data_IF_377103883550
#
_entry.id   IF_377103883550
#
_cell.length_a   1.000
_cell.length_b   1.000
_cell.length_c   1.000
_cell.angle_alpha   90.00
_cell.angle_beta   90.00
_cell.angle_gamma   90.00
#
_symmetry.space_group_name_H-M   'P 1'
#
loop_
_entity.id
_entity.type
_entity.pdbx_description
1 polymer ?
#
# COMPACT_ATOMS: atom_id res chain seq x y z
N UNK A 1 -8.73 2.34 -13.54
CA UNK A 1 -8.93 1.77 -11.88
C UNK A 1 -8.01 2.44 -11.31
N UNK A 2 -8.17 2.80 -9.96
CA UNK A 2 -7.05 3.08 -9.52
C UNK A 2 -6.19 1.41 -8.55
N UNK A 3 -4.80 1.97 -9.05
CA UNK A 3 -3.74 1.05 -8.51
C UNK A 3 -3.53 1.57 -6.90
N UNK A 4 -3.91 0.09 -5.72
CA UNK A 4 -3.50 0.29 -4.98
C UNK A 4 -2.19 0.30 -4.16
N UNK A 5 -1.20 0.14 -4.74
CA UNK A 5 0.19 0.34 -4.69
C UNK A 5 0.58 1.59 -4.97
N UNK A 6 -0.04 2.45 -5.57
CA UNK A 6 0.20 4.12 -5.86
C UNK A 6 -0.51 4.79 -4.91
N UNK A 7 -1.76 4.41 -4.40
CA UNK A 7 -2.47 5.27 -3.18
C UNK A 7 -1.17 5.33 -2.34
N UNK A 8 -0.83 3.25 -1.89
CA UNK A 8 0.16 3.65 -0.83
C UNK A 8 1.35 4.43 -0.73
N UNK A 9 1.86 4.14 -2.29
CA UNK A 9 2.92 5.13 -1.98
C UNK A 9 2.71 6.65 -2.14
N UNK A 10 1.78 6.94 -2.83
CA UNK A 10 1.16 8.52 -2.44
C UNK A 10 0.71 8.97 -1.03
N UNK A 11 0.36 8.15 0.09
CA UNK A 11 0.49 8.09 1.57
C UNK A 11 1.72 8.47 1.64
N UNK A 12 2.19 7.74 1.61
CA UNK A 12 4.30 7.67 2.02
C UNK A 12 4.51 8.73 1.84
N UNK A 13 4.72 8.89 0.60
CA UNK A 13 4.95 10.21 0.24
C UNK A 13 4.62 11.80 0.55
N UNK A 14 3.28 11.94 1.22
CA UNK A 14 2.58 12.50 1.75
C UNK A 14 2.91 12.82 3.38
N UNK A 15 3.30 11.66 3.82
CA UNK A 15 3.42 11.73 5.14
C UNK A 15 5.09 12.33 5.89
N UNK A 16 4.98 12.62 6.67
CA UNK A 16 5.96 13.60 7.97
C UNK A 16 6.48 12.80 8.48
N UNK A 17 7.89 13.00 9.55
CA UNK A 17 8.20 12.77 10.73
C UNK A 17 6.69 12.72 11.35
N UNK A 18 6.52 11.63 12.27
CA UNK A 18 5.28 12.26 13.30
C UNK A 18 4.18 11.52 13.18
N UNK A 19 4.04 11.82 11.25
CA UNK A 19 2.54 11.17 11.02
C UNK A 19 2.69 9.88 11.02
N UNK A 20 0.92 9.64 10.88
CA UNK A 20 0.83 7.78 11.16
C UNK A 20 -0.08 7.59 9.98
N UNK A 21 0.33 6.33 9.20
CA UNK A 21 -0.16 6.45 7.92
C UNK A 21 -1.08 5.07 8.40
N UNK A 22 -2.53 4.88 8.34
CA UNK A 22 -2.80 3.47 8.17
C UNK A 22 -3.99 2.84 6.99
N UNK A 23 -2.91 1.93 6.97
CA UNK A 23 -4.00 0.70 5.22
C UNK A 23 -4.68 0.46 6.04
N UNK A 24 -6.39 0.19 6.18
CA UNK A 24 -7.41 -0.51 6.53
C UNK A 24 -7.74 -1.16 5.26
N UNK A 25 -8.77 -2.75 5.17
CA UNK A 25 -9.30 -3.08 4.98
C UNK A 25 -8.90 -4.44 4.42
N UNK A 26 -7.52 -4.75 4.33
CA UNK A 26 -7.47 -6.09 3.76
C UNK A 26 -6.89 -7.00 5.07
N UNK A 27 -6.40 -6.14 6.28
CA UNK A 27 -6.10 -7.00 7.28
C UNK A 27 -4.56 -7.97 6.92
N UNK A 28 -4.42 -9.25 6.80
CA UNK A 28 -3.51 -10.04 6.15
C UNK A 28 -4.32 -10.80 5.27
N UNK A 29 -5.09 -10.14 4.43
CA UNK A 29 -4.98 -11.33 2.56
C UNK A 29 -3.61 -10.29 2.04
N UNK A 30 -3.61 -10.88 0.99
CA UNK A 30 -2.63 -11.48 0.18
C UNK A 30 -2.64 -11.15 -1.32
N UNK A 31 -3.79 -11.19 -1.87
CA UNK A 31 -4.69 -10.92 -3.13
C UNK A 31 -5.87 -9.23 -3.01
N UNK A 32 -5.26 -9.26 -4.21
CA UNK A 32 -6.36 -8.07 -4.45
C UNK A 32 -7.39 -8.45 -5.76
N UNK A 33 -8.82 -8.74 -5.54
CA UNK A 33 -9.41 -8.93 -6.19
C UNK A 33 -10.11 -7.70 -7.15
N UNK A 34 -9.85 -7.73 -8.71
CA UNK A 34 -10.08 -7.32 -9.48
C UNK A 34 -11.09 -7.51 -10.49
N UNK A 35 -12.44 -7.26 -10.72
CA UNK A 35 -13.28 -8.00 -12.17
C UNK A 35 -13.53 -9.31 -11.91
N UNK A 36 -13.36 -10.07 -10.20
CA UNK A 36 -13.62 -11.25 -9.98
C UNK A 36 -12.19 -11.81 -10.07
N UNK A 37 -10.96 -11.83 -10.82
CA UNK A 37 -9.70 -12.27 -10.86
C UNK A 37 -8.73 -11.91 -9.76
N UNK A 38 -7.82 -12.67 -8.79
CA UNK A 38 -7.24 -12.30 -7.81
C UNK A 38 -5.83 -12.38 -8.03
N UNK A 39 -5.24 -11.48 -7.77
CA UNK A 39 -3.77 -10.96 -8.00
C UNK A 39 -3.23 -10.67 -6.70
N UNK A 40 -2.15 -11.06 -6.77
CA UNK A 40 -0.96 -11.23 -5.90
C UNK A 40 -0.92 -9.66 -4.92
N UNK A 41 -1.14 -9.72 -4.09
CA UNK A 41 -1.29 -8.17 -3.19
C UNK A 41 -1.17 -8.25 -2.11
N UNK A 42 -0.03 -7.51 -1.36
CA UNK A 42 0.17 -7.77 -0.26
C UNK A 42 0.30 -6.27 0.40
N UNK A 43 -0.78 -5.40 1.58
CA UNK A 43 -0.45 -4.38 1.88
C UNK A 43 0.91 -3.78 2.33
N UNK A 44 0.96 -5.13 3.05
CA UNK A 44 2.47 -4.62 3.76
C UNK A 44 3.42 -4.80 3.26
N UNK A 45 3.49 -5.82 2.21
CA UNK A 45 4.78 -5.23 1.08
C UNK A 45 5.33 -4.06 0.53
N UNK A 46 3.70 -3.84 0.27
CA UNK A 46 3.35 -2.67 -0.68
C UNK A 46 3.67 -1.45 0.10
N UNK A 47 3.56 -0.93 1.37
CA UNK A 47 3.67 -0.01 2.67
C UNK A 47 5.21 0.05 2.73
N UNK A 48 6.08 -1.44 3.18
CA UNK A 48 7.54 -1.18 3.11
C UNK A 48 8.29 -0.98 1.94
N UNK A 49 7.59 -1.47 0.50
CA UNK A 49 8.77 -0.67 -0.34
C UNK A 49 8.36 0.96 -1.02
N UNK A 50 7.91 1.48 -0.66
CA UNK A 50 7.21 2.83 -0.09
C UNK A 50 7.97 3.59 0.19
N UNK A 51 8.03 2.96 2.00
CA UNK A 51 9.09 3.62 2.39
C UNK A 51 10.86 3.70 1.89
N UNK A 52 10.92 2.39 1.25
CA UNK A 52 12.28 2.13 1.17
C UNK A 52 12.84 2.75 -0.21
N UNK A 53 11.52 3.15 -1.07
CA UNK A 53 11.76 3.91 -2.31
C UNK A 53 11.85 5.18 -2.06
N UNK A 54 11.31 5.85 -0.83
CA UNK A 54 11.41 7.13 -0.20
C UNK A 54 12.30 7.66 0.38
N UNK A 55 13.72 6.78 0.52
CA UNK A 55 14.80 6.50 1.52
C UNK A 55 14.39 6.81 3.13
N UNK A 56 13.97 6.50 3.51
CA UNK A 56 13.71 6.42 5.48
C UNK A 56 14.15 7.45 6.02
#
# INVERSE_FOLDING_TARGET
MPDRAEAIRRAVALSKAGDVVLIAGKGHETTQEIAGVKHPFDDRLALRAAFLEEGA
#
